data_IF_197558400186
#
_entry.id   IF_197558400186
#
_cell.length_a   1.000
_cell.length_b   1.000
_cell.length_c   1.000
_cell.angle_alpha   90.00
_cell.angle_beta   90.00
_cell.angle_gamma   90.00
#
_symmetry.space_group_name_H-M   'P 1'
#
loop_
_entity.id
_entity.type
_entity.pdbx_description
1 polymer ?
#
# COMPACT_ATOMS: atom_id res chain seq x y z
N UNK A 1 -3.46 21.46 -4.51
CA UNK A 1 -2.11 20.61 -4.17
C UNK A 1 -2.30 19.28 -4.89
N UNK A 2 -1.04 19.03 -5.24
CA UNK A 2 -1.01 17.77 -5.99
C UNK A 2 -0.20 16.69 -5.45
N UNK A 3 -0.13 15.76 -4.70
CA UNK A 3 -0.19 14.51 -3.72
C UNK A 3 0.82 13.93 -5.28
N UNK A 4 1.94 13.37 -4.42
CA UNK A 4 3.05 12.39 -5.44
C UNK A 4 3.01 12.90 -6.82
N UNK A 5 3.22 14.11 -7.00
CA UNK A 5 3.07 14.93 -8.11
C UNK A 5 4.06 14.83 -9.37
N UNK A 6 4.87 13.69 -8.50
CA UNK A 6 6.02 13.16 -10.00
C UNK A 6 4.97 12.04 -10.53
N UNK A 7 4.26 11.29 -10.25
CA UNK A 7 3.06 10.38 -10.68
C UNK A 7 1.72 11.03 -10.94
N UNK A 8 1.09 12.08 -10.08
CA UNK A 8 0.29 12.79 -10.80
C UNK A 8 0.02 13.35 -11.95
N UNK A 9 1.08 13.83 -12.24
CA UNK A 9 1.38 14.77 -13.02
C UNK A 9 1.26 13.92 -14.72
N UNK A 10 2.19 12.89 -14.63
CA UNK A 10 2.22 12.37 -15.69
C UNK A 10 0.62 11.24 -16.07
N UNK A 11 0.19 11.27 -14.73
CA UNK A 11 -1.14 10.82 -15.17
C UNK A 11 -1.98 11.43 -15.54
N UNK A 12 -2.27 12.28 -15.02
CA UNK A 12 -3.50 13.73 -15.80
C UNK A 12 -3.10 13.90 -17.27
N UNK A 13 -1.95 14.10 -17.54
CA UNK A 13 -0.90 14.70 -18.51
C UNK A 13 -1.91 12.89 -19.84
N UNK A 14 -1.64 11.98 -19.40
CA UNK A 14 -1.72 10.94 -20.19
C UNK A 14 -3.44 10.55 -19.83
N UNK A 15 -4.27 11.14 -19.21
CA UNK A 15 -5.98 10.53 -19.52
C UNK A 15 -6.47 10.49 -20.84
N UNK A 16 -6.19 12.10 -21.36
CA UNK A 16 -6.92 12.97 -22.39
C UNK A 16 -6.35 11.82 -23.75
N UNK A 17 -4.85 11.25 -24.14
CA UNK A 17 -4.74 10.39 -24.89
C UNK A 17 -5.18 8.96 -25.00
N UNK A 18 -5.20 8.45 -23.49
CA UNK A 18 -6.04 6.90 -23.40
C UNK A 18 -7.38 6.70 -23.77
N UNK A 19 -8.01 8.21 -23.00
CA UNK A 19 -9.94 8.07 -23.52
C UNK A 19 -9.99 7.96 -25.17
N UNK A 20 -9.07 8.98 -25.79
CA UNK A 20 -9.15 9.16 -26.95
C UNK A 20 -8.88 8.11 -28.28
N UNK A 21 -7.18 7.41 -27.89
CA UNK A 21 -7.43 6.18 -28.84
C UNK A 21 -8.62 5.18 -28.14
N UNK A 22 -8.69 5.00 -26.93
CA UNK A 22 -9.67 3.74 -26.50
C UNK A 22 -11.32 4.22 -27.39
N UNK A 23 -11.86 5.58 -27.25
CA UNK A 23 -12.82 6.09 -28.35
C UNK A 23 -13.01 5.72 -30.26
N UNK A 24 -11.36 6.37 -30.41
CA UNK A 24 -11.12 6.10 -31.61
C UNK A 24 -11.70 4.73 -32.22
N UNK A 25 -11.24 3.57 -31.41
CA UNK A 25 -11.66 2.27 -31.74
C UNK A 25 -13.14 2.36 -31.55
N UNK A 26 -13.74 2.64 -31.09
CA UNK A 26 -15.23 2.64 -30.71
C UNK A 26 -16.26 3.53 -32.24
N UNK A 27 -15.86 4.38 -32.31
CA UNK A 27 -16.53 5.16 -33.28
C UNK A 27 -16.18 4.86 -34.65
N UNK A 28 -14.59 3.97 -34.93
CA UNK A 28 -14.52 3.72 -36.46
C UNK A 28 -14.84 2.21 -36.68
N UNK A 29 -15.55 1.34 -35.59
CA UNK A 29 -16.58 0.06 -35.31
C UNK A 29 -17.92 0.32 -35.63
N UNK A 30 -18.51 1.63 -35.23
CA UNK A 30 -19.55 1.90 -35.37
C UNK A 30 -20.67 1.89 -33.62
N UNK A 31 -19.76 1.64 -33.02
CA UNK A 31 -20.47 1.21 -31.94
C UNK A 31 -20.64 2.70 -30.76
N UNK A 32 -20.44 3.88 -31.78
CA UNK A 32 -19.87 5.26 -31.09
C UNK A 32 -20.54 6.04 -31.87
N UNK A 33 -21.72 7.19 -31.61
CA UNK A 33 -21.40 8.52 -32.43
C UNK A 33 -19.93 9.34 -32.16
N UNK A 34 -19.75 9.89 -33.11
CA UNK A 34 -18.47 10.86 -33.08
C UNK A 34 -18.54 11.95 -31.73
N UNK A 35 -19.75 12.33 -31.69
CA UNK A 35 -19.95 13.12 -30.43
C UNK A 35 -19.19 12.87 -29.07
N UNK A 36 -19.01 11.28 -28.95
CA UNK A 36 -18.74 10.61 -28.01
C UNK A 36 -16.99 11.31 -27.54
N UNK A 37 -16.37 11.63 -28.43
CA UNK A 37 -14.92 12.26 -28.71
C UNK A 37 -15.35 13.53 -27.42
N UNK A 38 -16.72 14.35 -27.27
CA UNK A 38 -16.63 15.51 -26.57
C UNK A 38 -16.73 15.15 -25.31
N UNK A 39 -16.91 13.89 -24.71
CA UNK A 39 -17.29 13.21 -23.58
C UNK A 39 -15.98 13.30 -23.31
N UNK A 40 -15.11 13.84 -22.44
CA UNK A 40 -13.65 13.57 -22.30
C UNK A 40 -12.89 13.90 -21.37
N UNK A 41 -11.84 13.45 -20.37
CA UNK A 41 -10.95 14.11 -19.82
C UNK A 41 -10.48 16.15 -20.14
N UNK A 42 -9.94 16.80 -19.36
CA UNK A 42 -9.20 17.79 -19.44
C UNK A 42 -7.95 17.19 -20.57
N UNK A 43 -7.44 17.92 -21.15
CA UNK A 43 -6.30 17.93 -22.07
C UNK A 43 -4.86 18.40 -20.57
N UNK A 44 -4.07 18.25 -21.01
CA UNK A 44 -2.71 18.99 -20.06
C UNK A 44 -3.10 20.12 -20.27
N UNK A 45 -2.71 20.70 -21.41
CA UNK A 45 -3.08 22.83 -21.05
C UNK A 45 -4.72 23.41 -20.64
N UNK A 46 -5.51 22.79 -20.61
CA UNK A 46 -6.45 23.14 -20.22
C UNK A 46 -6.64 22.90 -18.53
N UNK A 47 -6.14 21.32 -18.49
CA UNK A 47 -5.92 21.65 -16.73
C UNK A 47 -5.10 22.36 -16.03
N UNK A 48 -3.84 23.04 -16.60
CA UNK A 48 -2.92 23.83 -16.91
C UNK A 48 -3.64 25.54 -16.63
N UNK A 49 -4.21 25.67 -17.46
CA UNK A 49 -5.21 27.01 -17.41
C UNK A 49 -6.40 26.66 -15.93
N UNK A 50 -6.48 25.70 -15.40
CA UNK A 50 -7.39 25.81 -14.65
C UNK A 50 -7.09 26.17 -13.11
N UNK A 51 -5.82 26.17 -12.74
CA UNK A 51 -5.30 26.68 -11.53
C UNK A 51 -4.45 27.88 -11.33
N UNK A 52 -4.67 28.76 -10.42
CA UNK A 52 -3.93 29.73 -10.51
C UNK A 52 -2.75 29.65 -9.62
N UNK A 53 -2.75 28.96 -8.42
CA UNK A 53 -1.56 28.32 -7.47
C UNK A 53 -1.83 26.61 -7.43
N UNK A 54 -0.64 26.12 -7.94
CA UNK A 54 -0.34 24.91 -7.20
C UNK A 54 0.39 24.27 -6.58
N UNK A 55 0.69 23.60 -5.15
CA UNK A 55 1.26 22.71 -4.65
C UNK A 55 1.69 21.96 -5.09
N UNK A 56 3.10 21.08 -5.73
CA UNK A 56 3.22 19.54 -5.80
C UNK A 56 4.06 19.21 -4.94
N UNK A 57 3.57 18.30 -4.23
CA UNK A 57 4.26 17.57 -2.89
C UNK A 57 4.49 16.12 -3.62
N UNK A 58 6.24 15.91 -3.20
CA UNK A 58 6.83 14.82 -4.25
C UNK A 58 8.10 15.22 -3.07
N UNK A 59 8.88 13.84 -2.47
CA UNK A 59 10.36 13.18 -2.40
C UNK A 59 10.73 13.26 -3.80
N UNK A 60 10.87 13.71 -4.48
CA UNK A 60 10.95 12.96 -5.86
C UNK A 60 10.45 13.77 -6.85
N UNK A 61 10.14 15.09 -6.94
CA UNK A 61 9.60 16.14 -7.99
C UNK A 61 10.49 15.55 -9.13
N UNK A 62 9.57 15.52 -10.11
CA UNK A 62 10.34 15.67 -12.06
C UNK A 62 10.47 17.00 -12.55
N UNK A 63 10.58 16.68 -13.77
CA UNK A 63 11.61 18.01 -14.04
C UNK A 63 9.71 18.99 -14.77
N UNK A 64 8.96 18.97 -14.48
CA UNK A 64 7.82 19.69 -14.58
C UNK A 64 7.60 20.29 -13.64
N UNK A 65 7.50 19.82 -12.09
CA UNK A 65 6.96 20.84 -11.16
C UNK A 65 8.60 21.12 -10.87
N UNK A 66 9.65 21.35 -11.09
CA UNK A 66 10.88 22.00 -11.03
C UNK A 66 10.64 23.15 -11.82
N UNK A 67 10.32 22.59 -12.98
CA UNK A 67 10.06 24.06 -14.39
C UNK A 67 9.26 25.02 -13.71
N UNK A 68 7.73 24.72 -13.73
CA UNK A 68 6.58 25.19 -13.30
C UNK A 68 7.01 26.15 -11.65
N UNK A 69 7.35 25.33 -10.56
CA UNK A 69 8.19 25.92 -9.62
C UNK A 69 9.09 27.09 -9.54
N UNK A 70 9.67 27.29 -10.72
CA UNK A 70 10.42 28.85 -11.02
C UNK A 70 11.60 28.67 -10.09
N UNK A 71 12.44 27.77 -8.98
CA UNK A 71 13.17 28.11 -8.31
C UNK A 71 12.49 28.17 -6.79
N UNK A 72 11.33 28.21 -6.47
CA UNK A 72 10.50 28.26 -5.28
C UNK A 72 10.41 26.89 -4.87
N UNK A 73 11.61 25.98 -4.34
CA UNK A 73 11.54 24.90 -3.28
C UNK A 73 11.37 24.92 -2.40
N UNK A 74 10.64 24.04 -1.19
CA UNK A 74 10.26 24.19 0.02
C UNK A 74 10.68 22.47 0.41
N UNK A 75 12.02 22.41 1.21
CA UNK A 75 12.56 21.30 1.65
C UNK A 75 11.59 20.57 2.84
N UNK A 76 10.70 19.82 3.46
CA UNK A 76 10.84 18.66 4.37
C UNK A 76 11.54 17.73 4.63
N UNK A 77 12.81 17.90 5.31
CA UNK A 77 13.57 16.57 5.38
C UNK A 77 13.39 16.07 6.81
N UNK A 78 12.89 16.81 7.89
CA UNK A 78 13.19 16.20 9.32
C UNK A 78 11.41 15.68 9.57
N UNK A 79 11.99 14.37 9.81
CA UNK A 79 10.85 13.54 10.47
C UNK A 79 10.70 14.09 11.97
N UNK A 80 8.93 13.82 12.56
CA UNK A 80 8.96 14.03 13.73
C UNK A 80 9.38 13.19 15.15
N UNK A 81 9.57 12.24 14.10
CA UNK A 81 9.83 10.64 15.24
C UNK A 81 11.58 10.95 14.82
N UNK A 82 12.07 11.72 14.54
CA UNK A 82 14.07 11.47 14.72
C UNK A 82 14.45 10.65 13.55
N UNK A 83 13.64 9.56 12.82
CA UNK A 83 13.86 8.60 11.75
C UNK A 83 14.95 9.09 11.12
N UNK A 84 15.89 8.72 10.56
CA UNK A 84 17.04 9.13 9.71
C UNK A 84 16.82 8.13 8.05
N UNK A 85 17.23 8.75 7.31
CA UNK A 85 16.92 8.22 5.93
C UNK A 85 17.94 7.29 6.12
N UNK A 86 18.21 6.12 5.50
CA UNK A 86 18.79 4.66 5.37
C UNK A 86 20.27 4.54 5.31
N UNK A 87 21.13 3.90 5.77
CA UNK A 87 22.48 3.51 5.48
C UNK A 87 21.98 2.64 3.89
N UNK A 88 22.99 2.94 3.33
CA UNK A 88 23.27 2.95 1.85
C UNK A 88 24.75 1.62 2.06
N UNK A 89 24.51 0.41 1.35
CA UNK A 89 25.94 -0.30 0.81
C UNK A 89 25.80 -0.82 -0.26
N UNK A 90 26.80 -0.46 -0.89
CA UNK A 90 27.28 -0.80 -2.33
C UNK A 90 27.94 -2.21 -2.12
N UNK A 91 27.25 -3.18 -3.05
CA UNK A 91 27.93 -4.97 -3.00
C UNK A 91 28.36 -5.30 -4.59
N UNK A 92 29.17 -5.95 -4.32
CA UNK A 92 28.82 -6.49 -5.71
C UNK A 92 27.84 -7.47 -6.13
N UNK A 93 27.65 -7.92 -7.67
CA UNK A 93 27.07 -8.74 -7.84
C UNK A 93 27.09 -10.36 -7.97
N UNK A 94 28.72 -10.39 -7.42
CA UNK A 94 29.23 -12.01 -7.60
C UNK A 94 28.63 -12.33 -6.26
N UNK A 95 28.47 -13.48 -5.98
CA UNK A 95 27.19 -14.45 -5.13
C UNK A 95 26.36 -13.71 -3.98
N UNK A 96 25.81 -12.56 -5.18
CA UNK A 96 25.02 -11.46 -4.21
C UNK A 96 23.49 -12.25 -3.30
N UNK A 97 23.42 -13.37 -3.97
CA UNK A 97 21.62 -14.31 -3.34
C UNK A 97 22.53 -14.36 -2.23
N UNK A 98 23.38 -15.27 -1.86
CA UNK A 98 24.02 -16.01 -0.70
C UNK A 98 24.05 -14.83 -0.07
N UNK A 99 24.79 -13.81 0.18
CA UNK A 99 24.75 -12.30 0.50
C UNK A 99 23.41 -12.00 1.57
N UNK A 100 22.88 -11.51 0.02
CA UNK A 100 21.24 -11.36 0.73
C UNK A 100 20.35 -12.51 1.37
N UNK A 101 20.84 -13.70 1.65
CA UNK A 101 20.09 -14.57 2.27
C UNK A 101 20.94 -13.96 3.83
N UNK A 102 22.22 -14.50 3.81
CA UNK A 102 22.60 -13.55 5.51
C UNK A 102 22.25 -12.85 5.78
N UNK A 103 21.97 -11.52 5.31
CA UNK A 103 21.25 -10.37 5.58
C UNK A 103 19.83 -10.62 5.78
N UNK A 104 18.92 -11.41 5.23
CA UNK A 104 17.53 -11.70 5.78
C UNK A 104 17.64 -12.38 6.95
N UNK A 105 18.22 -13.60 7.28
CA UNK A 105 18.61 -14.55 8.32
C UNK A 105 19.23 -13.78 9.87
N UNK A 106 19.87 -12.13 9.57
CA UNK A 106 20.06 -11.83 10.42
C UNK A 106 18.41 -10.71 10.59
N UNK A 107 17.85 -10.15 9.41
CA UNK A 107 16.98 -9.41 10.19
C UNK A 107 15.59 -10.29 10.74
N UNK A 108 15.94 -11.45 10.04
CA UNK A 108 14.49 -12.29 10.58
C UNK A 108 14.68 -12.88 12.47
N UNK A 109 15.90 -13.15 12.42
CA UNK A 109 16.53 -12.94 14.45
C UNK A 109 16.29 -11.78 14.21
N UNK A 110 16.51 -10.71 14.09
CA UNK A 110 15.89 -9.65 14.79
C UNK A 110 14.70 -8.96 14.77
N UNK A 111 13.70 -9.82 14.35
CA UNK A 111 11.86 -9.70 14.11
C UNK A 111 11.36 -8.75 13.09
N UNK A 112 12.50 -8.29 12.37
CA UNK A 112 12.43 -7.50 10.87
C UNK A 112 11.53 -7.96 9.68
N UNK A 113 11.39 -6.93 9.06
CA UNK A 113 10.80 -7.44 7.63
C UNK A 113 12.05 -6.73 6.04
N UNK A 114 11.95 -7.47 5.74
CA UNK A 114 12.76 -7.53 4.28
C UNK A 114 11.99 -7.37 2.75
N UNK A 115 12.39 -5.70 1.95
CA UNK A 115 12.01 -6.13 0.59
C UNK A 115 13.27 -6.30 -0.39
N UNK A 116 12.61 -6.92 -0.99
CA UNK A 116 13.47 -6.97 -2.23
C UNK A 116 13.34 -6.65 -3.58
N UNK A 117 13.77 -6.04 -4.00
CA UNK A 117 13.45 -5.33 -5.44
C UNK A 117 14.17 -6.05 -6.64
N UNK A 118 13.74 -6.55 -7.83
CA UNK A 118 14.32 -7.28 -8.74
C UNK A 118 14.33 -6.85 -10.29
N UNK A 119 14.63 -6.84 -11.15
CA UNK A 119 14.23 -5.87 -12.52
C UNK A 119 12.90 -7.11 -13.47
N UNK A 120 12.81 -8.31 -13.37
CA UNK A 120 12.20 -9.21 -13.78
C UNK A 120 11.48 -10.13 -12.87
N UNK A 121 9.94 -10.16 -13.71
CA UNK A 121 9.07 -11.12 -12.63
C UNK A 121 9.74 -13.11 -12.74
N UNK A 122 10.56 -12.99 -13.53
CA UNK A 122 10.73 -14.03 -13.45
C UNK A 122 11.98 -14.24 -12.60
N UNK A 123 12.90 -13.49 -12.49
CA UNK A 123 13.86 -13.26 -11.12
C UNK A 123 13.45 -13.54 -10.06
N UNK A 124 12.27 -12.28 -9.68
CA UNK A 124 11.49 -12.23 -8.78
C UNK A 124 10.66 -13.74 -8.19
N UNK A 125 10.12 -14.32 -9.12
CA UNK A 125 9.55 -15.74 -8.93
C UNK A 125 10.52 -16.97 -8.41
N UNK A 126 11.83 -16.74 -9.09
CA UNK A 126 13.34 -17.56 -8.76
C UNK A 126 13.25 -17.46 -7.60
N UNK A 127 14.08 -16.27 -7.23
CA UNK A 127 14.22 -16.35 -6.22
C UNK A 127 13.40 -16.29 -4.34
N UNK A 128 12.11 -16.37 -5.09
CA UNK A 128 10.91 -16.74 -4.14
C UNK A 128 10.83 -18.27 -3.78
N UNK A 129 10.33 -19.23 -4.87
CA UNK A 129 10.85 -20.43 -5.13
C UNK A 129 12.20 -20.91 -4.36
N UNK A 130 13.45 -20.05 -4.55
CA UNK A 130 15.05 -20.72 -4.13
C UNK A 130 14.40 -20.28 -2.25
N UNK A 131 13.96 -19.23 -1.81
CA UNK A 131 14.36 -19.21 -0.33
C UNK A 131 12.77 -19.98 0.42
N UNK A 132 12.18 -20.35 -0.41
CA UNK A 132 10.39 -21.05 0.30
C UNK A 132 10.97 -22.15 0.12
N UNK A 133 12.13 -22.68 -0.58
CA UNK A 133 12.95 -24.17 -0.66
C UNK A 133 13.83 -24.27 0.56
N UNK A 134 14.36 -23.03 1.44
CA UNK A 134 15.40 -23.23 2.34
C UNK A 134 14.71 -22.39 3.47
N UNK A 135 13.12 -22.87 3.49
CA UNK A 135 12.31 -22.48 4.87
C UNK A 135 12.01 -21.06 5.19
N UNK A 136 12.47 -19.76 4.46
CA UNK A 136 12.17 -18.40 4.63
C UNK A 136 10.82 -17.92 4.25
N UNK A 137 10.23 -18.01 5.24
CA UNK A 137 8.57 -17.24 4.51
C UNK A 137 8.76 -16.20 3.78
N UNK A 138 8.56 -16.20 2.59
CA UNK A 138 8.81 -15.02 1.33
C UNK A 138 7.11 -15.58 0.93
N UNK A 139 6.97 -13.97 0.45
CA UNK A 139 5.96 -13.83 -0.71
C UNK A 139 6.57 -13.12 -1.84
N UNK A 140 5.98 -13.86 -3.01
CA UNK A 140 6.45 -12.31 -4.06
C UNK A 140 5.24 -11.78 -4.85
N UNK A 141 5.32 -10.39 -4.99
CA UNK A 141 3.94 -9.58 -5.45
C UNK A 141 4.68 -8.49 -7.10
N UNK A 142 4.04 -8.80 -7.90
CA UNK A 142 4.14 -8.21 -9.01
C UNK A 142 2.74 -7.50 -9.73
N UNK A 143 3.00 -6.35 -10.85
CA UNK A 143 1.82 -5.71 -11.09
C UNK A 143 0.48 -5.91 -11.34
N UNK A 144 0.20 -7.68 -11.73
CA UNK A 144 -1.44 -8.06 -12.14
C UNK A 144 -2.16 -8.78 -10.80
N UNK A 145 -1.17 -8.72 -9.69
CA UNK A 145 -1.62 -9.44 -8.38
C UNK A 145 -2.87 -7.91 -8.26
N UNK A 146 -4.09 -8.52 -7.99
CA UNK A 146 -5.33 -7.39 -7.62
C UNK A 146 -5.21 -6.70 -6.47
N UNK A 147 -6.03 -5.58 -6.50
CA UNK A 147 -5.61 -5.11 -5.05
C UNK A 147 -5.94 -5.52 -3.63
N UNK A 148 -7.36 -6.09 -3.64
CA UNK A 148 -7.44 -7.13 -2.15
C UNK A 148 -6.26 -8.01 -1.91
N UNK A 149 -5.49 -8.65 -2.89
CA UNK A 149 -4.43 -9.85 -3.04
C UNK A 149 -3.58 -8.94 -2.20
N UNK A 150 -2.61 -7.52 -2.81
CA UNK A 150 -1.59 -6.76 -2.41
C UNK A 150 -1.86 -6.56 -1.38
N UNK A 151 -3.42 -6.03 -0.57
CA UNK A 151 -3.43 -5.14 0.54
C UNK A 151 -3.27 -6.64 1.43
N UNK A 152 -4.05 -7.95 1.08
CA UNK A 152 -3.11 -8.77 2.17
C UNK A 152 -2.44 -9.62 2.15
N UNK A 153 -1.35 -10.06 1.44
CA UNK A 153 0.07 -9.97 1.19
C UNK A 153 0.84 -9.06 2.04
N UNK A 154 0.61 -7.74 2.05
CA UNK A 154 1.52 -6.90 2.72
C UNK A 154 0.85 -6.88 4.21
N UNK A 155 -0.38 -7.16 4.47
CA UNK A 155 -0.84 -7.53 6.02
C UNK A 155 -0.15 -8.40 6.47
N UNK A 156 -0.03 -9.61 5.78
CA UNK A 156 1.02 -10.51 6.34
C UNK A 156 2.53 -10.41 6.62
N UNK A 157 2.60 -9.65 5.69
CA UNK A 157 4.21 -9.33 6.06
C UNK A 157 3.91 -8.63 7.31
N UNK A 158 3.33 -7.69 7.77
CA UNK A 158 3.44 -6.85 9.13
C UNK A 158 2.96 -7.88 9.76
N UNK A 159 2.25 -8.77 10.11
CA UNK A 159 1.97 -9.10 10.84
C UNK A 159 2.98 -10.49 11.51
N UNK A 160 3.76 -10.65 10.82
CA UNK A 160 5.47 -11.43 10.90
C UNK A 160 4.78 -13.03 9.98
N UNK A 161 3.87 -13.18 9.53
CA UNK A 161 3.66 -14.06 9.00
C UNK A 161 4.35 -14.91 7.60
N UNK A 162 4.77 -13.57 6.72
CA UNK A 162 5.88 -13.42 5.93
C UNK A 162 7.10 -12.42 6.50
N UNK A 163 8.15 -12.98 6.28
CA UNK A 163 9.41 -12.16 6.77
C UNK A 163 9.86 -11.24 5.40
N UNK A 164 9.78 -11.73 4.34
CA UNK A 164 10.88 -11.23 3.03
C UNK A 164 9.47 -11.08 2.08
N UNK A 165 9.26 -9.68 1.31
CA UNK A 165 9.04 -9.67 0.26
C UNK A 165 10.04 -9.66 -1.10
N UNK A 166 8.91 -10.09 -2.26
CA UNK A 166 9.83 -9.88 -3.18
C UNK A 166 9.20 -9.15 -4.61
N UNK A 167 9.54 -8.25 -5.25
CA UNK A 167 8.81 -8.19 -6.38
C UNK A 167 9.89 -6.65 -7.14
N UNK A 168 9.06 -6.38 -8.19
CA UNK A 168 10.24 -6.11 -9.76
C UNK A 168 9.54 -4.49 -9.21
N UNK A 169 8.50 -3.78 -8.43
CA UNK A 169 7.87 -2.90 -8.47
C UNK A 169 6.99 -2.68 -7.36
N UNK A 170 8.21 -2.59 -5.74
CA UNK A 170 7.27 -2.48 -4.92
C UNK A 170 6.59 -1.09 -4.53
N UNK A 171 6.72 -0.21 -5.69
CA UNK A 171 6.29 1.08 -5.64
C UNK A 171 4.96 1.78 -6.16
N UNK A 172 4.15 1.38 -5.28
CA UNK A 172 2.77 2.15 -5.24
C UNK A 172 2.64 2.76 -3.91
N UNK A 173 1.69 3.80 -4.28
CA UNK A 173 1.14 4.67 -2.89
C UNK A 173 0.64 3.64 -2.07
N UNK A 174 1.05 4.63 -0.41
CA UNK A 174 0.26 3.68 0.75
C UNK A 174 0.93 2.47 1.32
N UNK A 175 2.20 2.09 1.14
CA UNK A 175 3.34 1.91 1.58
C UNK A 175 4.03 1.53 2.78
N UNK A 176 3.46 2.18 3.89
CA UNK A 176 3.91 2.43 5.36
C UNK A 176 4.40 1.38 6.04
N UNK A 177 5.55 0.57 6.25
CA UNK A 177 5.77 -0.61 6.61
C UNK A 177 7.10 -0.28 7.66
N UNK A 178 6.93 0.55 8.96
CA UNK A 178 7.85 0.37 10.07
C UNK A 178 8.61 -1.09 10.17
N UNK A 179 8.26 -2.01 9.91
CA UNK A 179 8.46 -3.07 10.54
C UNK A 179 9.77 -3.49 9.25
N UNK A 180 10.01 -2.46 8.25
CA UNK A 180 10.73 -3.20 7.27
C UNK A 180 12.42 -2.67 7.39
N UNK A 181 13.23 -3.16 8.18
CA UNK A 181 14.47 -2.51 8.29
C UNK A 181 15.65 -2.84 6.92
N UNK A 182 15.33 -3.69 5.97
CA UNK A 182 16.27 -3.74 5.53
C UNK A 182 15.53 -3.49 3.80
N UNK A 183 16.06 -2.94 2.99
CA UNK A 183 16.02 -2.75 1.33
C UNK A 183 16.74 -3.31 0.52
N UNK A 184 16.79 -4.46 -0.18
CA UNK A 184 17.72 -5.30 -1.20
C UNK A 184 17.09 -4.52 -2.75
N UNK A 185 18.21 -4.09 -3.30
CA UNK A 185 18.01 -3.76 -5.15
C UNK A 185 19.06 -4.61 -5.48
N UNK A 186 18.45 -5.19 -6.17
CA UNK A 186 19.41 -6.17 -6.87
C UNK A 186 19.11 -5.60 -8.47
N UNK A 187 20.63 -6.06 -9.13
CA UNK A 187 21.04 -5.33 -10.67
C UNK A 187 20.22 -3.60 -10.30
N UNK A 188 21.36 -3.01 -9.46
CA UNK A 188 21.01 -1.99 -9.02
C UNK A 188 21.73 -0.78 -9.94
N UNK A 189 22.83 -1.26 -10.72
CA UNK A 189 23.43 -0.75 -12.08
C UNK A 189 22.86 -0.96 -13.60
N UNK A 190 22.11 -1.56 -13.32
CA UNK A 190 20.99 -1.96 -14.72
C UNK A 190 20.05 -0.64 -14.50
N UNK A 191 20.20 0.60 -15.32
CA UNK A 191 19.34 1.96 -15.97
C UNK A 191 18.04 1.29 -16.66
N UNK A 192 17.40 2.70 -16.26
CA UNK A 192 16.24 1.95 -16.65
C UNK A 192 14.94 3.02 -15.86
N UNK A 193 13.69 2.17 -15.84
CA UNK A 193 13.06 3.02 -15.45
C UNK A 193 12.81 2.88 -13.66
N UNK A 194 12.83 1.82 -13.31
CA UNK A 194 13.02 1.27 -11.89
C UNK A 194 14.56 1.36 -11.36
N UNK A 195 15.51 1.90 -12.03
CA UNK A 195 16.55 2.28 -11.61
C UNK A 195 17.04 3.64 -11.78
N UNK A 196 16.04 4.43 -11.92
CA UNK A 196 16.55 6.16 -12.56
C UNK A 196 16.52 6.55 -11.11
N UNK A 197 17.29 8.04 -10.59
CA UNK A 197 17.32 8.39 -9.63
C UNK A 197 16.24 8.75 -8.65
N UNK A 198 14.82 8.97 -9.45
CA UNK A 198 14.01 8.45 -8.43
C UNK A 198 13.27 7.34 -8.09
N UNK A 199 13.19 6.50 -8.95
CA UNK A 199 12.78 4.90 -8.39
C UNK A 199 13.73 4.28 -7.14
N UNK A 200 14.94 4.77 -7.18
CA UNK A 200 16.05 4.26 -6.21
C UNK A 200 15.87 5.01 -4.98
N UNK A 201 15.56 6.65 -4.81
CA UNK A 201 15.32 7.02 -4.12
C UNK A 201 14.02 6.59 -3.46
N UNK A 202 13.06 6.59 -4.10
CA UNK A 202 11.35 5.80 -3.61
C UNK A 202 11.86 4.39 -2.76
N UNK A 203 12.62 3.77 -3.40
CA UNK A 203 12.81 2.60 -3.12
C UNK A 203 13.54 2.45 -1.66
N UNK A 204 14.75 3.23 -1.42
CA UNK A 204 15.74 3.38 -0.44
C UNK A 204 14.19 4.38 0.65
N UNK A 205 13.85 5.02 0.56
CA UNK A 205 12.74 5.43 1.48
C UNK A 205 11.50 4.66 1.86
N UNK A 206 11.92 3.23 1.33
CA UNK A 206 11.14 2.31 2.39
C UNK A 206 11.55 1.76 3.85
N UNK A 207 12.74 1.62 3.67
CA UNK A 207 13.85 1.55 4.78
C UNK A 207 13.91 2.70 5.99
N UNK A 208 13.65 3.89 5.80
CA UNK A 208 13.43 5.42 6.48
C UNK A 208 12.21 5.11 7.22
N UNK A 209 11.16 4.00 7.68
CA UNK A 209 10.54 4.15 8.58
C UNK A 209 10.48 3.42 9.68
N UNK A 210 12.19 2.67 9.89
CA UNK A 210 12.88 2.18 10.95
C UNK A 210 14.42 2.33 11.10
N UNK A 211 14.57 2.46 12.66
CA UNK A 211 15.22 3.17 13.30
C UNK A 211 16.76 2.47 12.61
N UNK A 212 16.55 0.76 12.44
CA UNK A 212 17.50 0.22 11.69
C UNK A 212 17.83 -0.17 10.23
N UNK A 213 16.81 0.90 9.54
CA UNK A 213 16.73 1.03 8.47
C UNK A 213 18.49 0.92 7.85
N UNK A 214 18.19 -0.04 6.73
CA UNK A 214 19.50 -0.07 5.43
C UNK A 214 18.81 -0.35 4.58
N UNK A 215 19.49 -0.10 3.20
CA UNK A 215 19.69 -0.34 1.60
C UNK A 215 20.95 -1.32 1.52
N UNK A 216 20.69 -2.22 0.94
CA UNK A 216 21.78 -2.98 -0.34
C UNK A 216 21.25 -2.77 -1.30
N UNK A 217 22.51 -2.19 -1.98
CA UNK A 217 22.32 -1.96 -3.12
C UNK A 217 23.81 -3.15 -4.48
N UNK A 218 23.22 -3.93 -5.05
CA UNK A 218 23.61 -4.98 -5.48
C UNK A 218 24.22 -4.50 -7.01
N UNK A 219 25.21 -4.37 -7.65
CA UNK A 219 25.92 -3.53 -8.84
C UNK A 219 27.53 -3.67 -8.33
N UNK A 220 27.66 -3.91 -10.07
CA UNK A 220 29.39 -3.90 -10.28
C UNK A 220 29.97 -2.64 -10.58
N UNK A 221 29.17 -1.81 -11.15
CA UNK A 221 29.85 -0.43 -11.53
C UNK A 221 28.47 0.87 -10.89
N UNK A 222 29.03 1.65 -10.60
CA UNK A 222 28.44 3.24 -9.85
C UNK A 222 27.65 3.93 -11.16
N UNK A 223 26.14 3.69 -11.60
CA UNK A 223 25.93 4.87 -12.52
C UNK A 223 25.59 6.16 -11.91
N UNK A 224 25.35 7.05 -12.92
CA UNK A 224 25.19 8.53 -12.43
C UNK A 224 23.77 8.65 -11.38
N UNK A 225 22.67 7.87 -12.03
CA UNK A 225 21.57 7.32 -11.40
C UNK A 225 22.03 7.04 -9.61
N UNK A 226 22.63 6.32 -9.33
CA UNK A 226 22.52 5.18 -8.25
C UNK A 226 23.71 6.41 -7.29
N UNK A 227 24.79 7.59 -8.19
CA UNK A 227 25.27 8.74 -7.16
C UNK A 227 24.68 9.73 -6.62
N UNK A 228 23.58 10.03 -7.73
CA UNK A 228 22.59 10.73 -6.90
C UNK A 228 21.66 11.01 -6.35
N UNK A 229 21.57 9.43 -6.15
CA UNK A 229 20.65 8.66 -5.33
C UNK A 229 20.82 8.89 -3.77
N UNK A 230 22.19 8.08 -3.65
CA UNK A 230 23.45 7.78 -2.56
C UNK A 230 23.44 8.98 -2.04
N UNK A 231 23.89 10.46 -2.89
CA UNK A 231 24.61 11.81 -2.31
C UNK A 231 23.28 12.37 -1.70
N UNK A 232 22.08 11.97 -2.09
CA UNK A 232 20.89 12.47 -1.60
C UNK A 232 20.61 12.31 -1.06
N UNK A 233 20.26 10.86 -0.15
CA UNK A 233 19.84 10.38 0.90
C UNK A 233 20.84 10.59 1.89
N UNK A 234 22.58 10.61 1.81
CA UNK A 234 23.38 10.84 2.88
C UNK A 234 23.42 11.87 3.28
N UNK A 235 22.70 13.30 1.97
CA UNK A 235 22.44 14.79 2.77
C UNK A 235 21.32 15.09 3.32
N UNK A 236 20.14 14.16 3.15
CA UNK A 236 19.34 14.38 4.11
C UNK A 236 19.63 13.66 5.15
N UNK A 237 20.52 12.41 5.50
CA UNK A 237 20.59 11.95 6.32
C UNK A 237 21.53 12.92 7.76
N UNK A 238 22.68 13.06 6.75
CA UNK A 238 23.73 13.90 7.47
C UNK A 238 22.82 15.43 8.62
N UNK A 239 21.79 15.94 7.52
CA UNK A 239 20.96 16.99 8.06
C UNK A 239 20.18 16.44 9.42
N UNK A 240 19.77 15.36 9.16
CA UNK A 240 18.64 14.88 10.08
C UNK A 240 19.22 14.86 11.26
N UNK A 241 20.46 13.70 10.89
CA UNK A 241 21.24 13.57 12.55
C UNK A 241 21.52 14.92 12.95
N UNK A 242 22.21 15.81 12.73
CA UNK A 242 22.87 17.25 13.07
C UNK A 242 21.32 17.91 13.88
N UNK A 243 20.12 17.83 13.08
CA UNK A 243 19.13 18.32 14.13
C UNK A 243 18.88 17.21 14.99
N UNK A 244 18.58 15.90 15.14
CA UNK A 244 18.06 15.20 16.04
C UNK A 244 19.60 15.75 17.55
N UNK A 245 20.50 15.80 16.98
CA UNK A 245 21.84 16.12 17.80
C UNK A 245 21.71 17.61 18.77
N UNK A 246 21.24 18.15 17.87
CA UNK A 246 20.87 19.67 18.21
C UNK A 246 19.65 20.02 19.52
N UNK A 247 18.64 18.77 18.92
CA UNK A 247 17.51 18.99 19.77
C UNK A 247 17.72 17.64 20.78
N UNK A 248 18.19 16.65 20.83
CA UNK A 248 17.97 16.31 21.76
C UNK A 248 17.24 14.91 21.35
N UNK A 249 17.15 14.49 20.47
CA UNK A 249 15.81 13.68 19.37
C UNK A 249 16.11 12.04 19.60
N UNK A 250 15.90 11.44 20.01
CA UNK A 250 16.53 9.95 19.90
C UNK A 250 15.58 9.26 18.77
N UNK A 251 15.87 8.59 17.81
CA UNK A 251 15.26 8.02 16.36
C UNK A 251 14.26 7.08 17.00
N UNK A 252 13.01 7.12 16.61
CA UNK A 252 12.18 5.71 16.95
C UNK A 252 11.10 5.61 15.97
N UNK A 253 10.78 4.13 15.99
CA UNK A 253 10.55 3.58 15.05
C UNK A 253 8.79 3.52 15.65
N UNK A 254 8.21 3.89 15.11
CA UNK A 254 6.49 3.77 15.44
C UNK A 254 5.87 2.52 14.92
N UNK A 255 5.93 1.78 15.68
CA UNK A 255 5.44 -0.39 15.75
C UNK A 255 3.93 0.14 16.24
N UNK A 256 3.11 -0.11 15.26
CA UNK A 256 1.31 -0.63 15.47
C UNK A 256 1.51 -1.76 15.91
N UNK A 257 0.50 -2.23 17.01
CA UNK A 257 0.00 -2.96 17.23
C UNK A 257 -1.02 -4.22 16.53
N UNK A 258 -1.02 -5.67 16.59
CA UNK A 258 -1.59 -6.37 15.77
C UNK A 258 -3.09 -5.89 15.50
N UNK A 259 -3.56 -5.72 16.82
CA UNK A 259 -5.14 -5.19 16.95
C UNK A 259 -5.37 -4.22 16.07
N UNK A 260 -4.31 -3.18 15.80
CA UNK A 260 -4.72 -2.50 15.08
C UNK A 260 -4.04 -2.08 13.45
N UNK A 261 -3.27 -3.47 13.16
CA UNK A 261 -3.22 -4.24 11.61
C UNK A 261 -4.26 -4.61 11.55
N UNK A 262 -4.68 -5.03 12.23
CA UNK A 262 -6.40 -5.90 11.72
C UNK A 262 -7.51 -5.24 11.59
N UNK A 263 -7.80 -4.14 12.50
CA UNK A 263 -8.83 -3.56 12.65
C UNK A 263 -8.67 -2.10 11.49
N UNK A 264 -7.68 -1.85 10.75
CA UNK A 264 -7.43 -1.07 9.37
C UNK A 264 -7.97 -2.22 8.39
N UNK A 265 -8.23 -3.12 8.17
CA UNK A 265 -8.13 -4.01 6.93
C UNK A 265 -9.94 -4.59 6.57
N UNK A 266 -10.46 -4.27 7.88
CA UNK A 266 -11.94 -4.50 8.18
C UNK A 266 -12.77 -3.36 7.31
N UNK A 267 -11.73 -2.29 8.28
CA UNK A 267 -12.58 -0.91 7.37
C UNK A 267 -11.97 -1.00 5.42
N UNK A 268 -11.26 -1.32 5.16
CA UNK A 268 -11.09 -1.37 3.52
C UNK A 268 -11.74 -2.60 3.08
N UNK A 269 -11.93 -3.52 3.15
CA UNK A 269 -12.82 -4.86 2.69
C UNK A 269 -14.62 -4.49 3.03
N UNK A 270 -15.29 -3.75 3.68
CA UNK A 270 -15.91 -2.92 4.23
C UNK A 270 -16.42 -2.12 2.52
N UNK A 271 -15.38 -0.99 2.41
CA UNK A 271 -15.02 -0.16 1.22
C UNK A 271 -15.64 -0.58 -0.37
N UNK A 272 -15.10 -2.03 -0.36
CA UNK A 272 -14.91 -2.59 -1.49
C UNK A 272 -16.82 -3.24 -1.99
N UNK A 273 -17.09 -3.99 -0.79
CA UNK A 273 -18.35 -4.25 -1.38
C UNK A 273 -19.62 -3.87 -1.57
N UNK A 274 -19.20 -2.24 -1.42
CA UNK A 274 -20.21 -1.29 -1.79
C UNK A 274 -20.46 -1.09 -3.18
N UNK A 275 -19.16 -1.11 -3.92
CA UNK A 275 -19.08 -1.01 -5.46
C UNK A 275 -19.19 -2.28 -6.78
N UNK A 276 -19.51 -3.39 -6.10
CA UNK A 276 -19.84 -4.52 -6.59
C UNK A 276 -21.26 -5.25 -6.98
N UNK A 277 -21.95 -4.76 -6.70
CA UNK A 277 -23.34 -5.28 -6.81
C UNK A 277 -24.06 -5.47 -8.44
N UNK A 278 -23.09 -6.70 -9.19
CA UNK A 278 -23.93 -7.42 -10.24
C UNK A 278 -25.63 -7.63 -9.90
N UNK A 279 -26.68 -7.20 -10.44
CA UNK A 279 -27.95 -7.78 -10.42
C UNK A 279 -27.95 -8.92 -10.97
N UNK A 280 -28.54 -10.03 -9.50
CA UNK A 280 -28.62 -11.44 -10.04
C UNK A 280 -27.87 -12.14 -9.72
N UNK A 281 -28.61 -12.70 -8.25
CA UNK A 281 -28.06 -14.52 -7.95
C UNK A 281 -28.99 -15.33 -6.73
N UNK A 282 -30.15 -15.86 -7.40
CA UNK A 282 -30.10 -16.92 -6.50
C UNK A 282 -29.28 -17.95 -6.73
N UNK A 283 -28.91 -18.68 -5.57
CA UNK A 283 -28.17 -20.11 -5.03
C UNK A 283 -27.55 -19.64 -4.21
N UNK A 284 -28.16 -21.01 -3.19
CA UNK A 284 -27.56 -22.06 -2.23
C UNK A 284 -26.07 -21.68 -1.34
N UNK A 285 -25.75 -21.54 -0.63
CA UNK A 285 -24.13 -22.44 0.14
C UNK A 285 -23.33 -21.04 1.06
N UNK A 286 -24.09 -21.04 2.34
CA UNK A 286 -23.90 -20.97 3.57
C UNK A 286 -23.87 -21.37 4.88
N UNK A 287 -22.97 -22.18 4.93
CA UNK A 287 -22.47 -22.84 6.14
C UNK A 287 -21.17 -22.05 6.85
N UNK A 288 -21.77 -21.61 8.33
CA UNK A 288 -20.04 -21.21 8.88
C UNK A 288 -19.46 -20.10 9.21
N UNK A 289 -20.74 -19.51 10.36
CA UNK A 289 -19.96 -18.46 11.04
C UNK A 289 -20.75 -18.49 12.45
N UNK A 290 -21.13 -20.00 13.37
CA UNK A 290 -22.05 -19.44 14.07
C UNK A 290 -21.11 -19.46 15.73
N UNK A 291 -21.10 -18.26 16.29
CA UNK A 291 -20.29 -18.54 17.45
C UNK A 291 -21.61 -17.52 18.57
N UNK A 292 -21.65 -18.01 19.52
CA UNK A 292 -22.42 -18.17 20.70
C UNK A 292 -23.44 -17.43 21.07
N UNK A 293 -24.59 -17.60 20.58
CA UNK A 293 -25.79 -17.05 21.39
C UNK A 293 -26.75 -18.64 21.61
N UNK A 294 -26.61 -19.94 21.52
CA UNK A 294 -27.53 -20.74 21.15
C UNK A 294 -28.68 -21.42 22.29
N UNK A 295 -28.71 -21.59 22.95
CA UNK A 295 -29.59 -22.46 24.29
C UNK A 295 -30.99 -21.19 24.21
N UNK A 296 -31.08 -20.05 24.47
CA UNK A 296 -31.76 -19.39 24.95
C UNK A 296 -32.82 -18.71 23.51
N UNK A 297 -32.26 -18.57 22.47
CA UNK A 297 -33.05 -17.79 21.23
C UNK A 297 -33.69 -18.45 20.52
N UNK A 298 -33.58 -20.30 20.62
CA UNK A 298 -34.07 -20.89 19.98
C UNK A 298 -35.24 -21.76 20.41
N UNK A 299 -35.30 -21.41 21.87
CA UNK A 299 -36.16 -21.84 22.85
C UNK A 299 -37.47 -20.27 22.77
N UNK A 300 -37.34 -19.16 22.90
CA UNK A 300 -37.79 -18.03 22.40
C UNK A 300 -39.40 -17.76 22.00
N UNK A 301 -40.26 -17.61 22.13
CA UNK A 301 -41.47 -17.31 21.21
C UNK A 301 -41.47 -16.24 20.49
N UNK A 302 -42.40 -16.45 19.30
CA UNK A 302 -42.06 -15.37 18.70
C UNK A 302 -42.59 -14.02 19.11
N UNK A 303 -43.23 -13.22 20.02
CA UNK A 303 -42.88 -12.23 20.99
C UNK A 303 -41.68 -11.74 21.13
N UNK A 304 -41.16 -12.80 22.12
CA UNK A 304 -40.20 -12.22 22.75
C UNK A 304 -38.93 -11.94 21.76
N UNK A 305 -39.01 -12.84 20.82
CA UNK A 305 -38.05 -12.42 19.55
C UNK A 305 -38.28 -11.46 19.25
N UNK A 306 -39.18 -10.80 18.58
CA UNK A 306 -39.89 -9.45 18.13
C UNK A 306 -38.91 -8.62 19.35
N UNK A 307 -39.58 -8.49 19.98
CA UNK A 307 -38.87 -7.88 20.97
C UNK A 307 -37.45 -7.16 21.91
N UNK A 308 -36.60 -8.65 21.27
CA UNK A 308 -35.65 -8.70 21.34
C UNK A 308 -34.91 -7.60 20.29
N UNK A 309 -35.50 -8.39 18.66
CA UNK A 309 -34.87 -7.45 17.41
C UNK A 309 -34.86 -5.99 17.95
N UNK A 310 -36.53 -5.21 18.44
CA UNK A 310 -36.45 -3.92 18.63
C UNK A 310 -35.24 -3.85 19.49
N UNK A 311 -34.83 -4.28 20.51
CA UNK A 311 -33.82 -3.93 21.55
C UNK A 311 -32.38 -3.88 20.85
N UNK A 312 -32.21 -4.76 20.27
CA UNK A 312 -30.79 -4.87 19.32
C UNK A 312 -30.74 -3.93 18.39
N UNK A 313 -31.59 -3.28 17.93
CA UNK A 313 -31.70 -2.31 16.52
C UNK A 313 -31.70 -1.34 17.54
N UNK A 314 -32.13 -0.74 18.70
CA UNK A 314 -31.82 0.47 19.25
C UNK A 314 -30.45 0.82 20.07
N UNK A 315 -29.85 -0.82 20.28
CA UNK A 315 -28.45 -0.35 20.81
C UNK A 315 -27.20 -0.18 19.33
N UNK A 316 -27.65 -0.69 18.56
CA UNK A 316 -27.00 -0.68 17.08
C UNK A 316 -27.07 0.96 16.97
N UNK A 317 -28.22 1.66 16.65
CA UNK A 317 -28.68 2.87 16.33
C UNK A 317 -27.56 4.02 17.79
N UNK A 318 -27.74 3.59 18.75
CA UNK A 318 -27.27 4.03 19.86
C UNK A 318 -25.76 4.18 19.92
N UNK A 319 -25.32 2.91 19.38
CA UNK A 319 -23.42 3.03 19.64
C UNK A 319 -23.23 3.56 18.25
N UNK A 320 -24.32 3.45 16.81
CA UNK A 320 -23.66 4.67 15.82
C UNK A 320 -23.44 5.87 16.22
N UNK A 321 -24.79 6.67 17.02
CA UNK A 321 -24.62 8.13 17.05
C UNK A 321 -23.26 8.11 17.94
N UNK A 322 -22.85 7.17 19.23
CA UNK A 322 -21.38 7.71 19.58
C UNK A 322 -20.36 7.03 18.84
N UNK A 323 -20.71 7.01 17.51
CA UNK A 323 -19.54 6.44 16.79
C UNK A 323 -18.40 5.18 17.07
N UNK A 324 -19.65 4.04 18.22
CA UNK A 324 -18.51 3.10 18.39
C UNK A 324 -19.04 1.97 16.90
N UNK A 325 -18.27 2.14 16.26
CA UNK A 325 -18.57 1.74 14.93
C UNK A 325 -18.55 -0.13 15.16
N UNK A 326 -17.47 -0.59 15.92
CA UNK A 326 -16.90 -1.68 16.33
C UNK A 326 -18.02 -2.49 17.16
N UNK A 327 -19.12 -1.52 17.74
CA UNK A 327 -19.99 -2.24 18.92
C UNK A 327 -21.42 -2.35 17.77
N UNK A 328 -21.30 -1.06 16.92
CA UNK A 328 -22.55 -1.19 15.65
C UNK A 328 -22.64 -2.26 14.76
N UNK A 329 -21.24 -2.60 14.58
CA UNK A 329 -21.15 -3.95 13.47
C UNK A 329 -21.34 -5.37 14.62
N UNK A 330 -21.31 -5.66 15.46
CA UNK A 330 -21.53 -6.56 16.23
C UNK A 330 -23.00 -6.21 16.44
N UNK A 331 -23.39 -5.42 17.06
CA UNK A 331 -24.86 -5.35 16.86
C UNK A 331 -25.99 -5.81 15.71
N UNK A 332 -25.13 -5.43 14.33
CA UNK A 332 -26.05 -5.17 13.40
C UNK A 332 -25.95 -6.83 12.43
N UNK A 333 -24.57 -7.78 13.04
CA UNK A 333 -24.86 -8.78 12.51
C UNK A 333 -25.57 -10.17 13.75
N UNK A 334 -25.65 -9.54 15.06
CA UNK A 334 -26.41 -10.16 15.42
C UNK A 334 -27.63 -10.42 15.21
N UNK A 335 -28.69 -9.23 15.11
CA UNK A 335 -29.80 -8.68 14.43
C UNK A 335 -29.89 -9.21 13.25
N UNK A 336 -28.95 -9.66 12.12
CA UNK A 336 -29.18 -10.26 11.05
C UNK A 336 -29.38 -11.71 11.41
N UNK A 337 -28.70 -12.41 12.45
CA UNK A 337 -28.96 -13.56 12.60
C UNK A 337 -30.65 -14.12 13.54
N UNK A 338 -31.04 -12.95 14.32
CA UNK A 338 -32.22 -13.15 15.20
C UNK A 338 -33.12 -12.55 13.93
N UNK A 339 -33.13 -11.83 13.11
CA UNK A 339 -34.25 -11.66 11.66
C UNK A 339 -34.51 -13.02 11.05
N UNK A 340 -33.02 -13.57 10.97
CA UNK A 340 -33.58 -14.87 10.13
C UNK A 340 -34.07 -16.34 11.14
N UNK A 341 -33.35 -16.05 12.50
CA UNK A 341 -34.63 -17.21 13.34
C UNK A 341 -35.56 -16.93 13.39
N UNK A 342 -36.37 -15.47 13.41
CA UNK A 342 -37.83 -15.44 13.03
C UNK A 342 -38.63 -15.90 11.89
N UNK A 343 -37.68 -15.43 10.76
CA UNK A 343 -38.00 -15.83 9.27
C UNK A 343 -38.05 -17.92 9.34
N UNK A 344 -36.74 -18.26 10.03
CA UNK A 344 -37.56 -20.05 10.33
C UNK A 344 -38.09 -20.53 11.06
N UNK A 345 -38.91 -19.53 11.98
CA UNK A 345 -39.90 -20.06 12.55
C UNK A 345 -41.54 -19.31 11.88
N UNK A 346 -41.34 -19.96 10.81
CA UNK A 346 -42.78 -19.98 10.10
C UNK A 346 -43.12 -21.35 9.79
N UNK A 347 -44.21 -21.48 11.13
CA UNK A 347 -45.47 -22.14 11.05
C UNK A 347 -45.85 -21.63 12.31
#
# INVERSE_FOLDING_TARGET
VVDESHATIPQIRAMWGGDRSRKTALIEYGFRLPSAFDNRPLTFNEFESMYQQAVFVSATPADYELTQANGVVVEQIIRPTGLLDPIIDLRPSINQIDDLLDEVDERVKAGDRVLVTTLTKRMAEELSKYMERLGIKVEYIHSDVKTLDRVEILRRLRLGEVDVLIGVNLLREGLDLPEVSLVAILDADKEGFLRDQRSLIQTMGRAARNENGKVILYADRMTGSMQRAIDETNRRRATQQTYNEEHNITPRTVRKSHAQILGQTDLADYRTVEAQAPAGAYAEGGAALAMAAEPVVAMMNRAELEKLIKTTEKQMEGAAKELDFLQAAKLRDELGALKQTLKSKRD
#
